data_IF_538026603236
#
_entry.id   IF_538026603236
#
_cell.length_a   1.000
_cell.length_b   1.000
_cell.length_c   1.000
_cell.angle_alpha   90.00
_cell.angle_beta   90.00
_cell.angle_gamma   90.00
#
_symmetry.space_group_name_H-M   'P 1'
#
loop_
_entity.id
_entity.type
_entity.pdbx_description
1 polymer ?
#
# COMPACT_ATOMS: atom_id res chain seq x y z
N UNK A 1 13.56 0.77 -14.20
CA UNK A 1 13.15 0.79 -12.35
C UNK A 1 13.28 -1.07 -12.47
N UNK A 2 14.50 -1.47 -11.44
CA UNK A 2 14.66 -2.98 -11.66
C UNK A 2 14.61 -3.24 -10.42
N UNK A 3 13.39 -4.24 -10.44
CA UNK A 3 13.06 -5.24 -8.76
C UNK A 3 14.10 -5.94 -8.59
N UNK A 4 15.30 -5.49 -8.10
CA UNK A 4 16.79 -6.27 -7.61
C UNK A 4 16.63 -5.79 -6.21
N UNK A 5 17.27 -7.06 -5.45
CA UNK A 5 17.76 -6.29 -3.94
C UNK A 5 19.16 -6.85 -3.92
N UNK A 6 20.06 -5.74 -3.83
CA UNK A 6 21.62 -6.66 -3.28
C UNK A 6 21.38 -6.97 -1.73
N UNK A 7 22.18 -8.72 -1.79
CA UNK A 7 21.87 -8.64 -0.54
C UNK A 7 23.50 -8.40 -0.15
N UNK A 8 23.39 -7.89 1.40
CA UNK A 8 24.82 -7.19 1.68
C UNK A 8 24.89 -7.68 2.59
N UNK A 9 26.63 -8.20 3.20
CA UNK A 9 26.90 -9.18 4.63
C UNK A 9 26.48 -10.76 4.79
N UNK A 10 25.50 -11.01 3.59
CA UNK A 10 25.06 -12.59 4.13
C UNK A 10 23.79 -12.53 4.58
N UNK A 11 23.31 -11.38 4.68
CA UNK A 11 21.98 -11.28 5.72
C UNK A 11 20.90 -11.02 4.34
N UNK A 12 20.52 -12.54 3.96
CA UNK A 12 19.54 -12.62 3.50
C UNK A 12 17.78 -12.59 3.68
N UNK A 13 17.55 -12.62 5.33
CA UNK A 13 16.27 -12.70 5.39
C UNK A 13 15.69 -10.77 5.11
N UNK A 14 17.08 -10.00 5.51
CA UNK A 14 16.80 -8.68 5.66
C UNK A 14 16.80 -7.98 3.98
N UNK A 15 17.23 -8.48 3.25
CA UNK A 15 17.07 -8.79 1.63
C UNK A 15 15.73 -9.13 0.88
N UNK A 16 15.19 -10.37 1.49
CA UNK A 16 13.78 -11.03 1.28
C UNK A 16 12.63 -9.89 1.48
N UNK A 17 12.88 -9.12 3.10
CA UNK A 17 12.00 -8.20 3.49
C UNK A 17 11.79 -6.89 2.60
N UNK A 18 13.25 -6.22 2.14
CA UNK A 18 13.30 -5.37 1.48
C UNK A 18 12.63 -5.51 -0.04
N UNK A 19 12.75 -6.93 -0.36
CA UNK A 19 12.29 -7.22 -1.65
C UNK A 19 10.58 -7.37 -1.43
N UNK A 20 10.24 -7.96 -0.25
CA UNK A 20 8.81 -8.15 -0.02
C UNK A 20 8.35 -6.37 -0.45
N UNK A 21 8.86 -5.63 0.31
CA UNK A 21 8.37 -4.48 0.67
C UNK A 21 8.46 -3.57 -0.79
N UNK A 22 9.76 -3.52 -1.59
CA UNK A 22 9.33 -3.31 -3.09
C UNK A 22 8.58 -3.68 -3.86
N UNK A 23 7.83 -4.43 -3.89
CA UNK A 23 7.03 -5.81 -4.48
C UNK A 23 5.80 -5.34 -3.96
N UNK A 24 5.45 -5.10 -2.96
CA UNK A 24 4.22 -4.17 -2.22
C UNK A 24 4.32 -2.86 -2.48
N UNK A 25 5.10 -1.68 -2.41
CA UNK A 25 4.93 -0.52 -3.24
C UNK A 25 4.65 -0.45 -4.64
N UNK A 26 5.30 -1.26 -5.60
CA UNK A 26 4.85 -1.18 -6.93
C UNK A 26 3.65 -1.80 -6.39
N UNK A 27 3.13 -2.68 -5.98
CA UNK A 27 1.53 -3.50 -6.29
C UNK A 27 1.39 -4.65 -7.27
N UNK A 28 2.53 -5.25 -6.98
CA UNK A 28 2.64 -6.15 -8.36
C UNK A 28 2.00 -7.72 -7.73
N UNK A 29 1.87 -7.74 -6.16
CA UNK A 29 1.49 -8.56 -5.61
C UNK A 29 -0.11 -8.68 -6.10
N UNK A 30 -0.60 -7.82 -5.98
CA UNK A 30 -2.51 -7.56 -6.04
C UNK A 30 -2.88 -7.45 -7.46
N UNK A 31 -2.02 -6.78 -7.93
CA UNK A 31 -1.91 -6.85 -9.74
C UNK A 31 -2.35 -8.20 -10.42
N UNK A 32 -0.99 -9.46 -9.90
CA UNK A 32 -0.96 -10.65 -10.39
C UNK A 32 -2.33 -11.73 -9.62
N UNK A 33 -2.87 -11.10 -8.46
CA UNK A 33 -3.87 -11.91 -7.91
C UNK A 33 -5.30 -10.94 -8.46
N UNK A 34 -5.07 -10.28 -9.40
CA UNK A 34 -6.49 -10.21 -9.74
C UNK A 34 -6.31 -10.14 -11.61
N UNK A 35 -4.90 -10.59 -12.30
CA UNK A 35 -4.90 -11.28 -13.39
C UNK A 35 -5.50 -12.52 -13.49
N UNK A 36 -5.57 -13.49 -12.07
CA UNK A 36 -5.82 -14.72 -12.68
C UNK A 36 -6.82 -15.07 -13.17
N UNK A 37 -8.29 -14.10 -12.53
CA UNK A 37 -9.79 -14.69 -13.22
C UNK A 37 -9.89 -13.25 -14.17
N UNK A 38 -10.64 -13.52 -14.57
CA UNK A 38 -11.27 -12.70 -15.66
C UNK A 38 -12.51 -12.09 -15.04
N UNK A 39 -12.38 -10.34 -14.35
CA UNK A 39 -13.26 -9.54 -14.16
C UNK A 39 -14.13 -8.06 -14.99
N UNK A 40 -15.26 -8.91 -14.78
CA UNK A 40 -16.00 -8.03 -16.15
C UNK A 40 -15.57 -6.20 -15.94
N UNK A 41 -16.07 -5.62 -17.24
CA UNK A 41 -15.65 -4.49 -17.30
C UNK A 41 -16.27 -3.40 -16.24
N UNK A 42 -17.99 -3.75 -16.13
CA UNK A 42 -18.52 -2.86 -15.28
C UNK A 42 -17.97 -3.40 -13.45
N UNK A 43 -17.47 -4.23 -13.37
CA UNK A 43 -17.11 -4.67 -11.84
C UNK A 43 -15.83 -4.00 -11.48
N UNK A 44 -14.86 -4.06 -12.33
CA UNK A 44 -13.68 -3.48 -12.76
C UNK A 44 -13.86 -1.50 -12.21
N UNK A 45 -14.98 -1.31 -12.70
CA UNK A 45 -15.08 -0.17 -12.48
C UNK A 45 -15.57 0.74 -11.02
N UNK A 46 -16.37 -0.52 -11.00
CA UNK A 46 -17.23 -0.58 -9.48
C UNK A 46 -16.30 -0.75 -8.68
N UNK A 47 -15.17 -1.27 -8.69
CA UNK A 47 -13.99 -1.48 -7.75
C UNK A 47 -13.47 -0.65 -7.79
N UNK A 48 -12.61 0.03 -8.60
CA UNK A 48 -11.86 1.14 -8.49
C UNK A 48 -12.39 2.55 -7.81
N UNK A 49 -14.20 2.83 -7.90
CA UNK A 49 -14.97 4.06 -7.55
C UNK A 49 -14.60 3.40 -6.14
N UNK A 50 -14.94 1.98 -5.25
CA UNK A 50 -14.84 1.69 -3.88
C UNK A 50 -13.62 2.21 -3.24
N UNK A 51 -12.19 1.68 -4.10
CA UNK A 51 -11.36 1.67 -3.56
C UNK A 51 -10.56 3.38 -3.53
N UNK A 52 -11.13 4.15 -4.32
CA UNK A 52 -10.79 5.46 -4.22
C UNK A 52 -11.39 5.83 -3.18
N UNK A 53 -12.98 5.73 -2.50
CA UNK A 53 -13.34 5.91 -1.30
C UNK A 53 -12.66 6.10 0.03
N UNK A 54 -12.12 4.50 -0.05
CA UNK A 54 -11.50 4.06 0.94
C UNK A 54 -10.37 4.47 1.26
N UNK A 55 -9.64 5.11 0.03
CA UNK A 55 -8.36 5.56 0.53
C UNK A 55 -8.53 6.99 0.75
N UNK A 56 -9.73 7.68 0.15
CA UNK A 56 -10.17 9.30 0.82
C UNK A 56 -10.43 9.00 2.66
N UNK A 57 -11.44 7.79 2.61
CA UNK A 57 -11.96 7.82 4.00
C UNK A 57 -10.54 7.60 4.90
N UNK A 58 -9.69 6.73 4.51
CA UNK A 58 -8.37 6.47 5.21
C UNK A 58 -7.85 7.78 5.19
N UNK A 59 -7.24 8.42 4.59
CA UNK A 59 -6.37 9.96 4.32
C UNK A 59 -7.16 10.75 5.93
N UNK A 60 -8.60 11.04 5.10
CA UNK A 60 -8.92 11.68 6.15
C UNK A 60 -9.23 11.39 7.39
N UNK A 61 -9.33 9.81 8.30
CA UNK A 61 -9.02 9.96 9.45
C UNK A 61 -7.20 9.86 9.90
N UNK A 62 -6.41 9.67 8.88
CA UNK A 62 -5.01 9.92 9.33
C UNK A 62 -4.96 11.44 9.42
N UNK A 63 -5.41 11.85 9.15
CA UNK A 63 -5.43 13.85 8.75
C UNK A 63 -5.97 14.10 10.63
N UNK A 64 -7.17 13.27 10.61
CA UNK A 64 -7.86 13.77 12.07
C UNK A 64 -7.21 13.69 13.36
N UNK A 65 -6.53 12.46 13.03
CA UNK A 65 -5.68 11.55 13.98
C UNK A 65 -4.31 12.40 14.23
N UNK A 66 -4.46 12.42 13.58
CA UNK A 66 -2.79 14.15 13.30
C UNK A 66 -3.04 14.85 13.78
N UNK A 67 -4.24 15.87 13.42
CA UNK A 67 -4.70 16.98 13.95
C UNK A 67 -5.09 16.97 15.52
N UNK A 68 -5.86 16.13 16.01
CA UNK A 68 -5.93 15.76 17.37
C UNK A 68 -4.80 15.36 18.02
N UNK A 69 -3.75 14.63 17.64
CA UNK A 69 -2.78 13.95 18.03
C UNK A 69 -1.35 15.32 18.41
N UNK A 70 -2.02 16.17 17.24
CA UNK A 70 -0.81 17.49 17.50
C UNK A 70 -1.43 18.14 18.31
N UNK A 71 -2.71 18.17 18.35
CA UNK A 71 -3.46 19.49 19.82
C UNK A 71 -3.06 19.12 20.94
N UNK A 72 -3.18 17.45 21.16
CA UNK A 72 -2.85 16.80 22.83
C UNK A 72 -1.23 17.06 23.30
N UNK A 73 -0.72 17.14 21.94
CA UNK A 73 0.87 17.26 22.23
C UNK A 73 0.99 18.97 22.51
N UNK A 74 0.56 19.62 22.27
CA UNK A 74 0.62 21.10 22.71
C UNK A 74 0.09 21.59 24.00
N UNK A 75 -0.54 20.92 24.77
CA UNK A 75 -1.17 21.30 25.57
C UNK A 75 -2.95 21.69 26.02
N UNK A 76 -3.22 21.49 25.47
CA UNK A 76 -4.72 21.32 24.99
C UNK A 76 -5.57 19.63 25.54
#
# INVERSE_FOLDING_TARGET
>A
MALTVRVLKGHNELAFRLLKRKLADVGLTKELRRRLTYEKPSEKRRRIEHEEERRQARRALQHNLRFILSRMARGF
#
